data_IF_643562955111
#
_entry.id   IF_643562955111
#
_cell.length_a   1.000
_cell.length_b   1.000
_cell.length_c   1.000
_cell.angle_alpha   90.00
_cell.angle_beta   90.00
_cell.angle_gamma   90.00
#
_symmetry.space_group_name_H-M   'P 1'
#
loop_
_entity.id
_entity.type
_entity.pdbx_description
1 polymer ?
#
# COMPACT_ATOMS: atom_id res chain seq x y z
N UNK A 1 28.82 -20.27 13.46
CA UNK A 1 28.33 -18.57 13.55
C UNK A 1 26.93 -18.93 12.97
N UNK A 2 25.90 -18.72 14.51
CA UNK A 2 24.56 -17.98 14.03
C UNK A 2 24.46 -16.91 14.08
N UNK A 3 23.99 -16.52 12.61
CA UNK A 3 23.44 -15.97 12.25
C UNK A 3 22.49 -14.82 13.07
N UNK A 4 21.86 -14.06 12.33
CA UNK A 4 20.43 -13.12 13.60
C UNK A 4 19.99 -13.74 12.77
N UNK A 5 19.43 -13.96 11.42
CA UNK A 5 18.66 -14.85 11.02
C UNK A 5 18.60 -16.53 11.41
N UNK A 6 19.10 -16.77 11.96
CA UNK A 6 19.44 -17.85 12.63
C UNK A 6 18.59 -18.05 14.33
N UNK A 7 18.97 -16.86 14.68
CA UNK A 7 18.53 -16.37 15.86
C UNK A 7 16.66 -16.24 16.12
N UNK A 8 16.62 -15.35 15.12
CA UNK A 8 15.07 -14.49 14.87
C UNK A 8 14.12 -16.28 14.52
N UNK A 9 14.55 -17.57 14.12
CA UNK A 9 13.88 -18.73 13.42
C UNK A 9 13.53 -19.27 15.01
N UNK A 10 14.11 -18.95 16.28
CA UNK A 10 14.16 -19.78 17.44
C UNK A 10 13.42 -19.50 18.71
N UNK A 11 12.75 -18.16 18.27
CA UNK A 11 12.18 -16.71 19.06
C UNK A 11 11.38 -15.85 18.35
N UNK A 12 10.16 -16.37 17.59
CA UNK A 12 9.49 -15.78 17.24
C UNK A 12 8.83 -13.92 17.81
N UNK A 13 8.81 -14.55 18.78
CA UNK A 13 8.22 -13.38 19.92
C UNK A 13 9.33 -12.18 19.90
N UNK A 14 10.77 -12.57 20.52
CA UNK A 14 11.49 -11.49 20.42
C UNK A 14 11.86 -10.89 18.89
N UNK A 15 11.76 -11.68 17.90
CA UNK A 15 11.63 -11.32 16.52
C UNK A 15 10.66 -10.28 16.08
N UNK A 16 9.61 -10.18 16.88
CA UNK A 16 8.14 -9.51 16.78
C UNK A 16 8.54 -8.02 17.29
N UNK A 17 9.06 -8.22 18.66
CA UNK A 17 9.27 -7.19 19.75
C UNK A 17 10.48 -6.37 18.83
N UNK A 18 11.85 -7.07 18.24
CA UNK A 18 12.57 -6.62 18.05
C UNK A 18 12.62 -5.75 16.25
N UNK A 19 11.43 -5.89 15.87
CA UNK A 19 10.84 -5.48 14.54
C UNK A 19 10.05 -4.31 15.35
N UNK A 20 9.01 -4.24 16.25
CA UNK A 20 8.14 -2.97 16.43
C UNK A 20 8.99 -2.62 17.43
N UNK A 21 10.31 -2.66 17.85
CA UNK A 21 11.30 -1.95 18.64
C UNK A 21 11.77 -0.72 17.45
N UNK A 22 12.47 -1.69 16.71
CA UNK A 22 13.11 -1.10 15.53
C UNK A 22 12.26 0.00 14.89
N UNK A 23 10.88 -0.46 14.26
CA UNK A 23 9.89 0.59 13.80
C UNK A 23 9.80 1.76 14.67
N UNK A 24 9.33 1.66 15.80
CA UNK A 24 8.88 2.08 17.07
C UNK A 24 10.54 3.98 16.90
N UNK A 25 11.42 3.09 16.73
CA UNK A 25 12.47 4.49 17.34
C UNK A 25 12.76 4.84 15.51
N UNK A 26 13.01 4.19 14.53
CA UNK A 26 13.04 4.78 13.20
C UNK A 26 11.52 6.04 13.52
N UNK A 27 10.38 5.81 13.44
CA UNK A 27 9.34 6.57 13.03
C UNK A 27 8.73 7.38 14.40
N UNK A 28 10.00 7.64 15.26
CA UNK A 28 9.76 8.22 16.57
C UNK A 28 10.16 9.85 15.95
N UNK A 29 8.85 10.68 16.54
CA UNK A 29 8.64 12.50 15.57
C UNK A 29 8.13 12.13 14.34
N UNK A 30 7.79 11.03 13.57
CA UNK A 30 7.29 11.10 12.22
C UNK A 30 5.46 10.79 12.86
N UNK A 31 4.85 11.80 11.55
CA UNK A 31 3.48 11.05 11.53
C UNK A 31 2.97 10.01 11.82
N UNK A 32 2.78 9.12 12.71
CA UNK A 32 2.16 7.71 12.05
C UNK A 32 1.45 7.58 10.75
N UNK A 33 1.52 6.33 10.20
CA UNK A 33 1.28 6.18 8.98
C UNK A 33 0.78 4.70 8.60
N UNK A 34 -0.56 4.28 8.23
CA UNK A 34 -0.36 3.01 7.40
C UNK A 34 0.22 3.40 5.70
N UNK A 35 0.92 1.92 5.56
CA UNK A 35 1.02 2.44 3.89
C UNK A 35 1.30 1.20 3.39
N UNK A 36 0.85 1.13 2.09
CA UNK A 36 1.15 0.18 0.93
C UNK A 36 1.91 0.53 -0.62
N UNK A 37 3.05 -0.11 -0.37
CA UNK A 37 4.05 0.44 -1.60
C UNK A 37 3.78 -1.27 -2.94
N UNK A 38 3.14 -0.83 -3.87
CA UNK A 38 3.17 -2.37 -4.71
C UNK A 38 3.48 -1.81 -6.22
N UNK A 39 4.40 -3.04 -6.57
CA UNK A 39 5.00 -2.84 -7.83
C UNK A 39 3.83 -3.18 -8.67
N UNK A 40 3.63 -3.16 -10.22
CA UNK A 40 3.34 -4.06 -11.17
C UNK A 40 4.63 -3.81 -12.03
N UNK A 41 4.82 -5.21 -12.60
CA UNK A 41 5.35 -5.20 -13.79
C UNK A 41 5.36 -5.93 -15.07
N UNK A 42 5.69 -5.60 -16.56
CA UNK A 42 4.72 -6.53 -17.31
C UNK A 42 5.53 -5.65 -18.81
N UNK A 43 4.52 -6.10 -19.83
CA UNK A 43 4.93 -5.74 -21.04
C UNK A 43 3.84 -4.92 -21.69
N UNK A 44 3.83 -3.91 -22.61
CA UNK A 44 2.54 -2.99 -22.92
C UNK A 44 3.44 -2.70 -24.39
N UNK A 45 2.59 -3.32 -25.85
CA UNK A 45 3.40 -2.66 -26.82
C UNK A 45 4.92 -2.72 -27.49
N UNK A 46 5.38 -4.01 -26.43
CA UNK A 46 6.35 -4.51 -26.84
C UNK A 46 7.70 -3.33 -26.01
N UNK A 47 7.03 -3.17 -25.05
CA UNK A 47 7.92 -2.52 -24.05
C UNK A 47 8.00 -3.13 -23.00
N UNK A 48 8.88 -3.17 -22.24
CA UNK A 48 8.59 -3.32 -20.48
C UNK A 48 8.13 -2.03 -19.66
N UNK A 49 7.29 -2.58 -18.61
CA UNK A 49 7.00 -1.48 -19.09
C UNK A 49 6.98 -1.32 -16.52
N UNK A 50 7.46 -0.81 -15.68
CA UNK A 50 7.04 -1.17 -14.12
C UNK A 50 6.58 -0.16 -13.84
N UNK A 51 5.27 0.20 -13.01
CA UNK A 51 4.66 0.91 -12.50
C UNK A 51 4.54 0.66 -10.86
N UNK A 52 4.77 1.54 -9.82
CA UNK A 52 4.76 1.53 -8.36
C UNK A 52 3.69 2.51 -7.91
N UNK A 53 2.74 1.82 -7.47
CA UNK A 53 1.74 2.43 -6.65
C UNK A 53 2.29 2.76 -5.07
N UNK A 54 1.94 3.83 -4.46
CA UNK A 54 2.52 4.19 -3.01
C UNK A 54 1.27 4.40 -2.74
N UNK A 55 0.00 4.04 -1.30
CA UNK A 55 -1.02 4.25 -0.67
C UNK A 55 -0.39 4.79 0.70
N UNK A 56 -0.73 5.63 0.98
CA UNK A 56 -0.38 6.05 2.23
C UNK A 56 -1.88 7.15 2.95
N UNK A 57 -2.02 6.59 4.31
CA UNK A 57 -3.23 6.59 5.31
C UNK A 57 -2.73 6.97 6.88
N UNK A 58 -3.55 7.50 7.83
CA UNK A 58 -3.31 7.74 8.62
C UNK A 58 -3.20 6.46 9.51
N UNK A 59 -4.06 5.43 9.19
CA UNK A 59 -3.84 4.36 10.10
C UNK A 59 -4.32 3.12 9.24
N UNK A 60 -4.78 1.75 9.16
CA UNK A 60 -4.78 0.66 8.47
C UNK A 60 -6.29 0.17 8.63
N UNK A 61 -6.91 0.97 9.53
CA UNK A 61 -8.53 0.82 9.94
C UNK A 61 -9.13 1.98 9.10
N UNK A 62 -8.32 3.16 9.18
CA UNK A 62 -8.92 4.27 8.45
C UNK A 62 -9.12 3.59 6.77
N UNK A 63 -7.39 3.21 6.26
CA UNK A 63 -7.18 2.90 5.00
C UNK A 63 -8.39 1.49 4.30
N UNK A 64 -8.66 0.63 5.30
CA UNK A 64 -9.39 -0.38 4.30
C UNK A 64 -11.05 0.17 5.14
N UNK A 65 -11.81 0.60 5.82
CA UNK A 65 -12.78 1.38 6.09
C UNK A 65 -13.11 2.27 4.84
N UNK A 66 -12.38 3.39 4.67
CA UNK A 66 -12.45 4.14 3.34
C UNK A 66 -12.68 3.24 1.81
N UNK A 67 -11.55 2.30 1.29
CA UNK A 67 -11.95 1.84 0.51
C UNK A 67 -12.97 0.47 0.75
N UNK A 68 -13.56 0.37 1.55
CA UNK A 68 -14.79 -0.99 1.34
C UNK A 68 -16.10 0.46 1.77
N UNK A 69 -15.60 1.86 2.08
CA UNK A 69 -17.08 2.40 1.77
C UNK A 69 -17.16 2.93 0.45
N UNK A 70 -15.99 3.21 -0.25
CA UNK A 70 -15.82 3.46 -1.80
C UNK A 70 -16.76 2.86 -2.10
N UNK A 71 -16.41 1.30 -2.19
CA UNK A 71 -16.76 0.29 -2.79
C UNK A 71 -18.08 -0.26 -2.62
N UNK A 72 -18.70 0.00 -1.62
CA UNK A 72 -20.20 -0.22 -1.03
C UNK A 72 -21.21 0.80 -1.50
N UNK A 73 -20.48 2.34 -1.87
CA UNK A 73 -21.12 3.75 -2.88
C UNK A 73 -21.22 3.19 -4.44
N UNK A 74 -19.98 2.71 -4.63
CA UNK A 74 -19.89 1.91 -6.27
C UNK A 74 -20.66 1.55 -6.71
N UNK A 75 -20.98 0.05 -5.67
CA UNK A 75 -22.00 -0.78 -6.29
C UNK A 75 -23.22 -0.41 -6.15
N UNK A 76 -24.06 0.31 -5.20
CA UNK A 76 -24.67 1.13 -5.28
C UNK A 76 -25.32 2.10 -6.27
N UNK A 77 -24.56 2.70 -6.85
CA UNK A 77 -24.39 3.63 -7.55
C UNK A 77 -24.68 2.85 -9.28
N UNK A 78 -23.47 1.74 -9.33
CA UNK A 78 -23.63 0.87 -10.75
C UNK A 78 -24.73 -0.24 -10.74
N UNK A 79 -25.13 -0.41 -9.71
CA UNK A 79 -26.06 -1.85 -9.54
C UNK A 79 -25.15 -2.98 -10.14
N UNK A 80 -23.76 -2.89 -11.01
CA UNK A 80 -23.18 -4.02 -11.59
C UNK A 80 -22.53 -5.48 -10.35
N UNK A 81 -23.62 -5.61 -9.23
CA UNK A 81 -23.48 -6.71 -8.67
C UNK A 81 -23.91 -8.08 -8.39
N UNK A 82 -23.51 -8.99 -8.89
CA UNK A 82 -24.36 -10.74 -8.89
C UNK A 82 -23.52 -10.82 -7.02
N UNK A 83 -24.28 -11.12 -6.58
CA UNK A 83 -23.77 -12.02 -5.22
C UNK A 83 -22.49 -12.97 -5.48
N UNK A 84 -21.72 -12.43 -4.87
CA UNK A 84 -20.00 -13.03 -4.43
C UNK A 84 -19.67 -12.47 -5.49
N UNK A 85 -19.34 -11.05 -6.09
CA UNK A 85 -18.54 -10.66 -7.43
C UNK A 85 -17.22 -10.46 -6.39
N UNK A 86 -16.30 -9.86 -7.85
CA UNK A 86 -14.94 -9.33 -6.87
C UNK A 86 -14.87 -7.89 -7.45
N UNK A 87 -14.28 -6.86 -6.92
CA UNK A 87 -14.24 -5.85 -6.96
C UNK A 87 -13.66 -5.32 -8.13
N UNK A 88 -12.57 -5.94 -8.42
CA UNK A 88 -11.86 -6.20 -9.80
C UNK A 88 -12.28 -6.74 -11.01
N UNK A 89 -13.52 -6.70 -11.13
CA UNK A 89 -14.07 -6.85 -12.19
C UNK A 89 -15.25 -5.95 -12.84
N UNK A 90 -15.51 -4.70 -11.60
CA UNK A 90 -15.96 -3.47 -11.91
C UNK A 90 -15.22 -2.69 -13.04
N UNK A 91 -15.90 -2.58 -14.42
CA UNK A 91 -15.44 -1.18 -15.18
C UNK A 91 -15.09 0.11 -14.70
N UNK A 92 -15.97 0.50 -14.00
CA UNK A 92 -16.26 1.58 -13.92
C UNK A 92 -14.77 2.18 -12.51
N UNK A 93 -13.73 2.00 -13.32
CA UNK A 93 -12.26 2.40 -11.94
C UNK A 93 -12.67 3.91 -11.66
N UNK A 94 -13.06 4.99 -13.06
CA UNK A 94 -12.61 6.53 -12.32
C UNK A 94 -13.83 6.59 -11.48
N UNK A 95 -15.44 6.17 -11.87
CA UNK A 95 -16.26 6.45 -10.64
C UNK A 95 -16.18 5.82 -9.13
N UNK A 96 -14.82 5.12 -9.24
CA UNK A 96 -14.22 4.21 -7.57
C UNK A 96 -13.15 5.73 -6.97
N UNK A 97 -12.37 6.72 -7.81
CA UNK A 97 -11.92 7.44 -7.40
C UNK A 97 -12.33 8.51 -7.37
N UNK A 98 -13.64 8.87 -8.01
CA UNK A 98 -14.56 10.26 -7.96
C UNK A 98 -15.47 10.06 -6.48
N UNK A 99 -15.16 8.86 -6.22
CA UNK A 99 -16.11 8.41 -4.77
C UNK A 99 -14.89 8.20 -3.81
N UNK A 100 -13.95 8.17 -3.96
CA UNK A 100 -12.96 8.46 -2.57
C UNK A 100 -12.43 9.90 -2.50
N UNK A 101 -12.29 10.16 -3.64
CA UNK A 101 -12.35 12.10 -3.58
C UNK A 101 -13.42 12.90 -3.05
N UNK A 102 -14.59 12.58 -2.61
CA UNK A 102 -16.03 12.71 -2.26
C UNK A 102 -16.06 12.36 -0.80
N UNK A 103 -15.67 11.49 -0.65
CA UNK A 103 -15.99 10.69 0.85
C UNK A 103 -14.23 11.61 1.54
N UNK A 104 -13.50 12.23 0.93
CA UNK A 104 -12.60 13.38 1.38
C UNK A 104 -11.47 12.56 2.66
N UNK A 105 -10.77 12.29 1.87
CA UNK A 105 -9.99 11.39 2.58
C UNK A 105 -8.26 11.74 2.36
N UNK A 106 -7.55 11.51 3.16
CA UNK A 106 -6.25 11.81 3.47
C UNK A 106 -5.44 10.61 3.16
N UNK A 107 -6.34 9.38 2.15
CA UNK A 107 -5.45 8.48 1.44
C UNK A 107 -4.07 9.37 0.27
N UNK A 108 -3.40 9.86 0.78
CA UNK A 108 -2.25 10.07 -0.57
C UNK A 108 -1.94 8.36 -1.05
N UNK A 109 -2.73 8.50 -2.64
CA UNK A 109 -1.94 7.77 -3.30
C UNK A 109 -0.69 8.07 -4.71
N UNK A 110 0.02 7.84 -4.70
CA UNK A 110 0.89 8.31 -5.59
C UNK A 110 1.12 6.80 -7.00
N UNK A 111 1.31 7.53 -7.87
CA UNK A 111 1.59 6.36 -8.64
C UNK A 111 2.86 6.63 -9.99
N UNK A 112 4.09 6.05 -10.00
CA UNK A 112 5.21 6.56 -10.49
C UNK A 112 5.66 5.13 -11.59
N UNK A 113 5.86 5.61 -12.67
CA UNK A 113 6.59 4.64 -14.01
C UNK A 113 8.42 4.27 -13.21
N UNK A 114 8.25 4.04 -11.91
CA UNK A 114 9.56 3.53 -11.81
C UNK A 114 9.27 2.01 -10.73
N UNK A 115 10.42 1.74 -10.42
CA UNK A 115 10.36 0.06 -9.80
C UNK A 115 10.50 0.89 -8.07
N UNK A 116 10.36 -0.12 -7.00
CA UNK A 116 10.30 -0.04 -5.59
C UNK A 116 12.01 0.09 -5.28
N UNK A 117 12.73 0.09 -6.42
CA UNK A 117 14.59 -0.17 -6.05
C UNK A 117 14.74 1.11 -6.38
N UNK A 118 14.01 2.20 -7.04
CA UNK A 118 14.37 3.22 -8.14
C UNK A 118 13.85 4.51 -6.97
N UNK A 119 12.79 3.78 -5.90
CA UNK A 119 12.34 4.88 -5.45
C UNK A 119 12.90 4.58 -4.03
N UNK A 120 13.89 3.50 -3.50
CA UNK A 120 14.21 3.59 -2.10
C UNK A 120 15.60 3.99 -2.20
N UNK A 121 15.84 4.69 -3.18
CA UNK A 121 17.14 4.01 -4.21
C UNK A 121 18.09 5.83 -2.97
N UNK A 122 17.92 5.70 -1.99
CA UNK A 122 19.02 6.94 -0.80
C UNK A 122 20.49 6.51 -1.41
N UNK A 123 21.26 7.57 -2.53
CA UNK A 123 22.59 7.88 -2.03
C UNK A 123 22.68 7.49 -0.61
N UNK A 124 23.30 6.14 -0.24
CA UNK A 124 24.10 6.42 1.06
C UNK A 124 25.99 7.14 0.60
N UNK A 125 25.53 8.55 0.62
CA UNK A 125 26.97 9.05 0.65
C UNK A 125 26.79 10.95 0.40
N UNK A 126 26.34 11.40 1.01
CA UNK A 126 26.27 12.62 1.18
C UNK A 126 26.08 13.49 2.76
N UNK A 127 27.09 13.47 3.66
CA UNK A 127 27.14 13.42 5.20
C UNK A 127 28.67 14.10 5.63
#
# INVERSE_FOLDING_TARGET
MNTAADSYKMDSDKAVEDLCLATYVDTLGRTEYAGFVIQISGETAGKHIIRTMQVKAPTAEYMTGTVAAASALLLDNTKELEIGGELGKIKEVNEFFSILDRIGQRLLISIADKSIEDLTAVEEGEI
#
